data_IF_410737128111
#
_entry.id   IF_410737128111
#
_cell.length_a   1.000
_cell.length_b   1.000
_cell.length_c   1.000
_cell.angle_alpha   90.00
_cell.angle_beta   90.00
_cell.angle_gamma   90.00
#
_symmetry.space_group_name_H-M   'P 1'
#
loop_
_entity.id
_entity.type
_entity.pdbx_description
1 polymer ?
#
# COMPACT_ATOMS: atom_id res chain seq x y z
N UNK A 1 -0.57 3.73 5.46
CA UNK A 1 -0.56 4.54 4.23
C UNK A 1 -0.41 3.26 3.16
N UNK A 2 -1.20 3.82 1.99
CA UNK A 2 -0.95 3.03 0.55
C UNK A 2 -0.34 3.51 -0.44
N UNK A 3 0.90 3.25 -1.17
CA UNK A 3 1.71 4.34 -1.96
C UNK A 3 1.66 2.83 -3.07
N UNK A 4 0.87 3.73 -4.48
CA UNK A 4 0.45 3.24 -5.53
C UNK A 4 1.38 3.72 -6.49
N UNK A 5 2.46 2.30 -6.92
CA UNK A 5 3.29 2.72 -8.01
C UNK A 5 2.52 2.58 -9.74
N UNK A 6 2.58 3.87 -10.04
CA UNK A 6 2.09 3.88 -12.03
C UNK A 6 2.26 2.49 -12.07
N UNK A 7 1.45 1.74 -13.51
CA UNK A 7 1.86 1.15 -14.28
C UNK A 7 2.65 1.93 -15.34
N UNK A 8 3.49 1.00 -15.84
CA UNK A 8 4.47 1.34 -16.95
C UNK A 8 3.73 2.18 -18.37
N UNK A 9 2.65 1.30 -18.67
CA UNK A 9 1.87 1.13 -19.63
C UNK A 9 1.04 2.65 -19.19
N UNK A 10 0.77 3.17 -17.81
CA UNK A 10 -0.23 4.85 -17.43
C UNK A 10 1.14 5.80 -17.71
N UNK A 11 2.63 5.90 -17.43
CA UNK A 11 3.68 6.89 -17.78
C UNK A 11 3.90 6.81 -19.05
N UNK A 12 3.89 5.82 -20.00
CA UNK A 12 4.76 5.36 -21.16
C UNK A 12 3.79 5.07 -22.00
N UNK A 13 2.24 5.35 -22.36
CA UNK A 13 1.27 5.04 -22.70
C UNK A 13 1.58 4.89 -24.62
N UNK A 14 2.24 5.67 -25.57
CA UNK A 14 2.75 6.23 -27.03
C UNK A 14 3.37 4.11 -27.46
N UNK A 15 3.54 3.41 -26.66
CA UNK A 15 3.65 2.12 -27.24
C UNK A 15 2.49 0.70 -27.21
N UNK A 16 1.28 1.62 -26.25
CA UNK A 16 -0.22 0.90 -26.45
C UNK A 16 -0.90 0.51 -27.70
N UNK A 17 -1.31 0.03 -28.20
CA UNK A 17 -2.45 0.12 -29.61
C UNK A 17 -3.64 1.18 -29.21
N UNK A 18 -3.60 2.15 -30.33
CA UNK A 18 -4.41 2.93 -30.75
C UNK A 18 -6.10 2.73 -29.78
N UNK A 19 -6.89 4.00 -28.73
CA UNK A 19 -7.61 3.47 -28.30
C UNK A 19 -7.76 2.33 -26.85
N UNK A 20 -6.56 2.02 -26.37
CA UNK A 20 -6.44 1.29 -24.80
C UNK A 20 -6.60 2.90 -23.81
N UNK A 21 -7.31 2.75 -22.78
CA UNK A 21 -7.34 3.98 -22.30
C UNK A 21 -7.90 3.49 -20.84
N UNK A 22 -8.20 1.77 -20.18
CA UNK A 22 -8.38 1.46 -19.23
C UNK A 22 -7.27 1.67 -17.84
N UNK A 23 -5.69 1.81 -18.68
CA UNK A 23 -5.09 1.81 -17.32
C UNK A 23 -5.31 3.44 -16.82
N UNK A 24 -5.55 4.52 -17.77
CA UNK A 24 -5.46 6.27 -17.17
C UNK A 24 -7.12 5.75 -16.49
N UNK A 25 -7.56 5.29 -17.29
CA UNK A 25 -9.04 5.40 -16.52
C UNK A 25 -8.63 5.44 -14.85
N UNK A 26 -8.14 4.22 -14.06
CA UNK A 26 -7.98 3.65 -13.28
C UNK A 26 -6.97 4.55 -12.46
N UNK A 27 -5.95 5.33 -12.87
CA UNK A 27 -5.27 6.16 -12.53
C UNK A 27 -5.76 7.11 -12.17
N UNK A 28 -6.25 8.14 -13.12
CA UNK A 28 -7.92 8.68 -12.82
C UNK A 28 -8.33 8.94 -11.75
N UNK A 29 -9.15 7.59 -11.50
CA UNK A 29 -10.12 7.16 -10.36
C UNK A 29 -9.45 7.75 -9.03
N UNK A 30 -7.93 6.63 -9.05
CA UNK A 30 -6.89 6.66 -7.73
C UNK A 30 -6.81 7.77 -7.68
N UNK A 31 -6.15 9.23 -8.53
CA UNK A 31 -5.91 10.52 -8.19
C UNK A 31 -7.16 11.67 -7.73
N UNK A 32 -8.56 10.81 -8.09
CA UNK A 32 -9.62 11.44 -7.41
C UNK A 32 -9.65 11.42 -6.02
N UNK A 33 -9.25 10.39 -5.59
CA UNK A 33 -9.50 10.15 -3.95
C UNK A 33 -8.69 10.94 -3.29
N UNK A 34 -9.04 12.02 -2.82
CA UNK A 34 -8.35 13.19 -1.81
C UNK A 34 -8.67 12.44 -0.57
N UNK A 35 -7.13 12.44 -0.21
CA UNK A 35 -6.99 11.63 0.65
C UNK A 35 -5.57 11.56 0.82
N UNK A 36 -4.53 12.13 0.73
CA UNK A 36 -2.80 12.60 0.60
C UNK A 36 -1.83 12.16 1.95
N UNK A 37 -2.93 11.54 3.06
CA UNK A 37 -2.38 11.33 4.32
C UNK A 37 -2.56 9.41 4.43
N UNK A 38 -2.99 9.01 3.85
CA UNK A 38 -3.89 7.88 3.26
C UNK A 38 -3.37 6.96 2.16
N UNK A 39 -3.10 7.79 0.90
CA UNK A 39 -2.46 7.54 -0.27
C UNK A 39 -1.82 8.36 -1.16
N UNK A 40 -0.98 7.87 -1.22
CA UNK A 40 0.35 8.45 -1.72
C UNK A 40 0.64 7.76 -3.65
N UNK A 41 0.66 8.87 -4.30
CA UNK A 41 0.00 8.14 -5.74
C UNK A 41 1.65 9.31 -6.21
N UNK A 42 2.16 9.18 -7.59
CA UNK A 42 3.00 9.38 -8.09
C UNK A 42 2.75 10.04 -9.82
N UNK A 43 1.63 9.70 -10.27
CA UNK A 43 1.43 9.82 -11.59
C UNK A 43 2.32 11.40 -12.14
N UNK A 44 2.01 12.21 -11.66
CA UNK A 44 1.98 13.54 -12.21
C UNK A 44 3.35 13.75 -12.20
N UNK A 45 4.23 13.14 -10.91
CA UNK A 45 5.71 13.52 -10.62
C UNK A 45 6.87 12.57 -11.36
N UNK A 46 6.03 11.48 -11.60
CA UNK A 46 6.58 10.43 -13.04
C UNK A 46 6.52 11.05 -14.20
N UNK A 47 5.51 11.79 -14.76
CA UNK A 47 5.26 11.89 -16.36
C UNK A 47 6.26 13.14 -15.92
N UNK A 48 6.71 14.09 -14.75
CA UNK A 48 7.65 15.17 -15.19
C UNK A 48 8.96 14.25 -15.16
N UNK A 49 9.81 13.56 -14.33
CA UNK A 49 10.46 12.84 -14.33
C UNK A 49 11.04 11.85 -15.44
N UNK A 50 9.44 11.59 -16.57
CA UNK A 50 10.04 10.92 -17.83
C UNK A 50 11.14 12.11 -18.90
N UNK A 51 11.01 13.26 -18.88
CA UNK A 51 11.01 14.26 -19.46
C UNK A 51 12.94 14.45 -19.29
N UNK A 52 13.39 13.55 -18.58
CA UNK A 52 15.07 13.82 -18.38
C UNK A 52 15.57 13.05 -19.12
N UNK A 53 16.63 12.91 -18.84
CA UNK A 53 17.70 11.57 -19.49
C UNK A 53 17.42 10.22 -18.83
N UNK A 54 17.76 10.19 -17.42
CA UNK A 54 17.56 9.29 -17.07
C UNK A 54 15.84 8.58 -17.12
N UNK A 55 15.98 6.98 -17.87
CA UNK A 55 15.02 6.36 -17.70
C UNK A 55 14.22 5.88 -16.74
N UNK A 56 13.51 6.25 -16.43
CA UNK A 56 12.05 6.45 -14.87
C UNK A 56 11.74 4.68 -14.75
N UNK A 57 11.61 3.47 -16.06
CA UNK A 57 11.11 2.54 -16.22
C UNK A 57 12.09 1.50 -17.31
N UNK A 58 12.34 0.42 -17.03
CA UNK A 58 13.61 -0.18 -17.77
C UNK A 58 12.56 -0.26 -18.91
N UNK A 59 13.18 -0.64 -20.03
CA UNK A 59 12.39 -0.93 -21.16
C UNK A 59 12.15 -2.49 -21.60
N UNK A 60 12.87 -3.57 -21.26
CA UNK A 60 12.69 -4.81 -21.06
C UNK A 60 12.32 -5.41 -19.97
N UNK A 61 11.71 -4.60 -19.03
CA UNK A 61 11.20 -5.23 -17.54
C UNK A 61 9.88 -4.46 -17.43
N UNK A 62 8.78 -4.88 -16.61
CA UNK A 62 7.51 -4.28 -15.87
C UNK A 62 7.68 -3.32 -15.34
N UNK A 63 9.12 -3.36 -14.50
CA UNK A 63 9.07 -2.56 -13.18
C UNK A 63 9.54 -1.10 -14.05
N UNK A 64 9.96 0.03 -12.53
CA UNK A 64 10.36 0.88 -12.96
C UNK A 64 12.01 0.83 -12.36
N UNK A 65 12.36 1.75 -12.91
CA UNK A 65 13.97 2.10 -12.21
C UNK A 65 14.84 2.51 -10.93
N UNK A 66 15.81 2.73 -10.38
CA UNK A 66 15.83 3.32 -9.23
C UNK A 66 15.70 4.21 -9.06
N UNK A 67 15.83 5.04 -10.76
CA UNK A 67 15.00 6.38 -10.71
C UNK A 67 13.54 7.14 -10.41
N UNK A 68 12.97 5.41 -11.32
CA UNK A 68 11.25 6.20 -11.05
C UNK A 68 10.98 5.54 -9.41
N UNK A 69 12.17 4.47 -8.97
CA UNK A 69 11.57 4.61 -7.54
C UNK A 69 11.93 5.73 -6.95
N UNK A 70 13.20 6.34 -6.93
CA UNK A 70 13.24 7.35 -6.23
C UNK A 70 12.42 8.54 -6.16
N UNK A 71 11.55 8.86 -7.18
CA UNK A 71 9.68 9.56 -7.36
C UNK A 71 9.20 9.01 -6.49
N UNK A 72 8.69 7.97 -6.47
CA UNK A 72 7.72 7.56 -5.37
C UNK A 72 8.43 7.41 -3.72
N UNK A 73 9.54 6.94 -3.61
CA UNK A 73 11.09 7.00 -2.51
C UNK A 73 9.85 8.85 -1.46
N UNK A 74 10.77 9.86 -2.63
CA UNK A 74 10.64 11.24 -2.09
C UNK A 74 9.04 11.31 -1.91
N UNK A 75 8.02 10.77 -2.61
CA UNK A 75 6.43 11.12 -1.59
C UNK A 75 6.66 10.43 -1.00
N UNK A 76 7.13 8.93 -0.39
CA UNK A 76 6.06 8.70 1.18
C UNK A 76 7.05 9.14 2.01
N UNK A 77 8.32 9.80 1.82
CA UNK A 77 9.08 10.60 3.24
C UNK A 77 8.52 11.52 3.30
N UNK A 78 8.05 12.64 2.12
CA UNK A 78 7.56 13.98 2.23
C UNK A 78 6.00 14.13 3.13
N UNK A 79 5.22 12.58 2.67
CA UNK A 79 4.25 12.59 3.16
C UNK A 79 4.18 12.22 5.00
N UNK A 80 5.67 11.45 5.07
CA UNK A 80 5.82 10.55 6.45
C UNK A 80 6.27 11.76 7.65
N UNK A 81 6.86 12.86 7.14
CA UNK A 81 7.70 13.53 7.78
C UNK A 81 7.79 14.86 7.47
N UNK A 82 7.87 15.71 7.94
CA UNK A 82 7.93 16.97 8.52
C UNK A 82 9.76 17.72 8.03
N UNK A 83 10.36 16.54 8.18
CA UNK A 83 12.10 16.80 7.61
C UNK A 83 12.19 16.53 6.12
N UNK A 84 11.36 16.03 5.54
CA UNK A 84 11.18 15.80 4.23
C UNK A 84 12.18 15.00 3.60
N UNK A 85 12.67 15.05 2.06
CA UNK A 85 13.39 14.75 1.31
C UNK A 85 14.72 15.23 1.45
N UNK A 86 16.07 13.95 1.52
CA UNK A 86 17.04 14.83 1.30
C UNK A 86 17.69 14.96 0.38
N UNK A 87 17.56 15.39 -0.92
CA UNK A 87 18.32 15.40 -2.17
C UNK A 87 19.59 14.88 -2.15
N UNK A 88 20.66 15.41 -1.05
CA UNK A 88 21.91 15.57 -1.38
C UNK A 88 22.30 14.02 -0.53
N UNK A 89 21.68 13.33 -0.44
CA UNK A 89 21.45 11.86 0.22
C UNK A 89 21.57 10.78 -0.72
N UNK A 90 20.99 11.28 -2.02
CA UNK A 90 21.18 10.39 -3.53
C UNK A 90 22.75 10.14 -3.46
N UNK A 91 22.76 8.72 -3.65
CA UNK A 91 24.22 8.18 -4.44
C UNK A 91 23.97 7.42 -5.75
N UNK A 92 25.06 7.60 -6.41
CA UNK A 92 25.41 6.63 -7.36
C UNK A 92 25.84 5.42 -7.10
N UNK A 93 25.61 4.74 -7.07
CA UNK A 93 26.58 3.20 -7.07
C UNK A 93 27.46 2.87 -8.22
N UNK A 94 26.72 3.33 -9.03
CA UNK A 94 27.75 2.62 -10.56
C UNK A 94 25.99 2.08 -11.87
N UNK A 95 26.63 1.57 -12.90
CA UNK A 95 25.73 0.93 -13.63
C UNK A 95 26.29 -0.74 -13.60
N UNK A 96 24.90 -1.29 -13.67
CA UNK A 96 24.69 -2.55 -13.46
C UNK A 96 23.45 -3.14 -14.79
N UNK A 97 24.04 -4.46 -15.33
CA UNK A 97 23.38 -4.99 -16.46
C UNK A 97 21.98 -5.45 -15.22
N UNK A 98 20.76 -5.16 -15.99
CA UNK A 98 19.66 -5.92 -15.22
C UNK A 98 18.74 -7.09 -16.30
N UNK A 99 18.38 -8.09 -15.77
CA UNK A 99 18.33 -8.79 -16.70
C UNK A 99 16.20 -8.36 -17.04
N UNK A 100 15.95 -8.40 -17.56
CA UNK A 100 14.26 -7.56 -17.43
C UNK A 100 13.15 -8.82 -17.89
N UNK A 101 12.53 -8.82 -16.94
CA UNK A 101 11.39 -10.14 -16.76
C UNK A 101 10.58 -10.62 -18.15
N UNK A 102 10.07 -9.21 -18.49
CA UNK A 102 9.46 -9.16 -20.08
C UNK A 102 9.82 -10.18 -21.18
N UNK A 103 11.59 -10.20 -21.15
CA UNK A 103 12.77 -10.58 -22.09
C UNK A 103 12.49 -12.43 -21.48
N UNK A 104 12.68 -12.52 -20.25
CA UNK A 104 12.33 -13.82 -19.85
C UNK A 104 11.38 -15.02 -20.35
N UNK A 105 10.36 -14.26 -19.91
CA UNK A 105 8.85 -14.56 -20.10
C UNK A 105 8.84 -15.25 -22.25
N UNK A 106 9.09 -14.28 -22.65
CA UNK A 106 9.34 -14.41 -24.05
C UNK A 106 10.42 -15.66 -24.48
N UNK A 107 11.06 -16.17 -23.18
CA UNK A 107 12.02 -17.06 -23.91
C UNK A 107 13.12 -16.46 -23.87
N UNK A 108 13.48 -15.57 -24.09
CA UNK A 108 15.09 -14.69 -25.07
C UNK A 108 15.56 -13.84 -23.56
N UNK A 109 16.15 -14.05 -22.95
CA UNK A 109 16.33 -13.46 -21.76
C UNK A 109 17.36 -12.79 -22.22
N UNK A 110 17.19 -10.94 -21.99
CA UNK A 110 18.00 -9.70 -22.52
C UNK A 110 18.22 -9.35 -21.14
N UNK A 111 19.34 -8.48 -21.37
CA UNK A 111 20.07 -7.51 -20.00
C UNK A 111 20.01 -5.88 -20.40
N UNK A 112 19.99 -5.09 -19.56
CA UNK A 112 19.98 -3.44 -20.23
C UNK A 112 20.73 -3.04 -18.99
N UNK A 113 21.53 -2.21 -19.19
CA UNK A 113 22.33 -1.39 -18.16
C UNK A 113 21.74 -0.45 -17.70
N UNK A 114 21.45 -0.27 -16.32
CA UNK A 114 20.72 0.82 -15.51
C UNK A 114 21.68 1.24 -14.45
N UNK A 115 21.83 2.93 -14.17
CA UNK A 115 22.00 2.98 -12.99
C UNK A 115 21.51 2.53 -11.07
N UNK A 116 22.77 1.90 -10.39
CA UNK A 116 21.94 1.49 -8.82
C UNK A 116 22.50 2.81 -8.32
N UNK A 117 21.01 3.48 -7.63
CA UNK A 117 21.03 3.90 -6.42
C UNK A 117 20.91 3.86 -5.17
N UNK A 118 21.40 4.82 -4.24
CA UNK A 118 20.59 4.36 -3.18
C UNK A 118 20.98 5.88 -2.43
N UNK A 119 20.34 5.92 -1.38
CA UNK A 119 20.23 7.18 0.41
C UNK A 119 20.91 7.02 1.29
N UNK A 120 22.31 7.57 1.18
CA UNK A 120 23.27 7.81 2.64
C UNK A 120 22.94 9.00 3.61
N UNK A 121 22.04 9.32 4.35
CA UNK A 121 21.65 10.55 5.45
C UNK A 121 23.18 10.65 6.04
N UNK A 122 23.86 12.13 6.17
CA UNK A 122 24.46 12.52 7.30
C UNK A 122 24.57 11.92 8.59
N UNK A 123 25.46 11.58 9.45
CA UNK A 123 25.42 11.00 10.29
C UNK A 123 24.66 9.99 10.94
N UNK A 124 24.44 8.97 10.05
CA UNK A 124 23.08 7.84 10.19
C UNK A 124 24.12 6.78 9.39
N UNK A 125 23.95 5.68 10.88
CA UNK A 125 24.93 4.47 9.79
C UNK A 125 23.44 3.17 9.84
N UNK A 126 23.38 2.96 8.81
CA UNK A 126 22.42 1.57 8.87
C UNK A 126 22.74 0.24 8.88
N UNK A 127 21.84 -0.19 9.47
CA UNK A 127 22.04 -1.67 10.05
C UNK A 127 21.15 -2.81 9.13
N UNK A 128 21.21 -3.45 8.52
CA UNK A 128 20.50 -4.94 7.58
C UNK A 128 20.67 -6.10 8.83
N UNK A 129 19.48 -6.72 8.66
CA UNK A 129 19.41 -7.92 9.36
C UNK A 129 18.23 -9.10 8.08
N UNK A 130 18.51 -10.13 8.11
CA UNK A 130 17.78 -10.67 7.06
C UNK A 130 16.88 -11.79 8.13
N UNK A 131 15.54 -11.72 8.50
CA UNK A 131 14.89 -12.46 9.09
C UNK A 131 14.03 -13.39 8.35
N UNK A 132 14.68 -14.95 9.00
CA UNK A 132 13.05 -15.70 8.26
C UNK A 132 11.74 -15.97 9.23
N UNK A 133 10.55 -15.82 8.19
CA UNK A 133 9.58 -15.44 8.78
C UNK A 133 8.95 -17.03 9.07
N UNK A 134 7.84 -16.66 10.34
CA UNK A 134 6.89 -18.17 10.86
C UNK A 134 6.04 -17.46 10.88
N UNK A 135 4.85 -19.17 10.09
CA UNK A 135 3.52 -18.84 10.65
C UNK A 135 3.28 -18.69 11.63
N UNK A 136 1.75 -18.34 12.11
CA UNK A 136 1.56 -18.84 13.53
C UNK A 136 1.50 -20.06 14.31
N UNK A 137 1.84 -21.17 13.80
CA UNK A 137 2.33 -22.54 14.18
C UNK A 137 3.86 -22.14 14.29
N UNK A 138 4.58 -21.87 13.85
CA UNK A 138 6.28 -21.71 13.78
C UNK A 138 6.35 -22.47 13.07
N UNK A 139 5.90 -22.22 11.80
CA UNK A 139 6.68 -23.27 10.49
C UNK A 139 7.05 -22.04 9.65
N UNK A 140 8.45 -22.68 9.31
CA UNK A 140 9.54 -21.26 8.49
C UNK A 140 8.69 -20.99 6.68
N UNK A 141 8.20 -20.05 6.66
CA UNK A 141 7.83 -19.74 5.06
C UNK A 141 9.00 -19.30 4.07
N UNK A 142 9.72 -20.86 3.65
CA UNK A 142 10.80 -20.84 3.06
C UNK A 142 11.12 -19.58 2.01
N UNK A 143 9.69 -18.88 1.40
CA UNK A 143 9.51 -17.97 -0.17
C UNK A 143 9.64 -16.59 0.33
N UNK A 144 9.50 -16.25 1.97
CA UNK A 144 9.14 -14.66 2.32
C UNK A 144 10.45 -14.56 3.65
N UNK A 145 11.08 -13.65 3.50
CA UNK A 145 11.98 -12.70 4.52
C UNK A 145 11.69 -11.41 4.91
N UNK A 146 11.89 -11.23 5.91
CA UNK A 146 12.12 -9.58 6.43
C UNK A 146 13.23 -9.27 6.30
N UNK A 147 13.68 -8.17 5.80
CA UNK A 147 14.95 -7.30 5.61
C UNK A 147 13.98 -6.29 7.15
N UNK A 148 14.91 -6.62 7.84
CA UNK A 148 15.29 -5.50 9.31
C UNK A 148 15.88 -4.16 8.80
N UNK A 149 15.52 -3.06 8.77
CA UNK A 149 16.91 -2.45 9.09
C UNK A 149 16.31 -1.28 10.05
N UNK A 150 17.74 -0.94 10.89
CA UNK A 150 17.83 -0.11 11.95
C UNK A 150 19.00 0.93 11.80
N UNK A 151 18.82 2.14 12.36
CA UNK A 151 19.46 3.13 12.69
C UNK A 151 20.06 3.75 13.57
N UNK A 152 21.83 3.88 13.48
CA UNK A 152 22.13 4.35 14.83
C UNK A 152 22.53 6.21 14.45
N UNK A 153 21.69 7.03 14.99
CA UNK A 153 21.09 8.30 14.19
C UNK A 153 20.12 8.87 15.13
N UNK A 154 19.86 9.87 14.52
CA UNK A 154 18.29 10.96 14.96
C UNK A 154 17.78 10.12 13.36
N UNK A 155 16.63 9.68 13.91
CA UNK A 155 15.54 8.94 12.78
C UNK A 155 14.89 10.17 12.36
N UNK A 156 14.39 10.40 11.00
CA UNK A 156 13.70 11.41 10.30
C UNK A 156 11.84 10.66 10.51
N UNK A 157 11.64 9.37 10.73
CA UNK A 157 10.66 8.96 11.10
C UNK A 157 11.01 7.81 11.64
N UNK A 158 10.44 8.60 13.54
CA UNK A 158 10.57 7.44 14.36
C UNK A 158 9.74 6.53 14.55
N UNK A 159 9.93 5.26 15.41
CA UNK A 159 9.30 4.38 15.86
C UNK A 159 9.23 3.21 14.98
N UNK A 160 8.46 2.16 15.06
CA UNK A 160 8.80 1.03 14.21
C UNK A 160 8.18 1.09 12.77
N UNK A 161 8.60 0.96 11.47
CA UNK A 161 7.55 0.87 10.40
C UNK A 161 7.99 0.09 9.79
N UNK A 162 6.84 -1.06 9.16
CA UNK A 162 6.37 -2.19 8.81
C UNK A 162 6.08 -1.68 7.12
N UNK A 163 6.81 -2.05 6.17
CA UNK A 163 6.98 -2.07 4.52
C UNK A 163 5.92 -3.20 4.44
N UNK A 164 5.25 -3.41 3.78
CA UNK A 164 4.66 -4.75 3.06
C UNK A 164 4.49 -3.90 1.61
N UNK A 165 5.18 -5.48 0.65
CA UNK A 165 5.40 -4.80 -1.21
C UNK A 165 5.28 -5.85 -1.76
N UNK A 166 4.89 -5.64 -3.25
CA UNK A 166 5.24 -6.60 -3.96
C UNK A 166 6.20 -6.10 -4.85
N UNK A 167 6.57 -6.97 -6.13
CA UNK A 167 7.69 -6.64 -6.40
C UNK A 167 8.82 -5.01 -6.77
N UNK A 168 7.87 -4.63 -6.56
CA UNK A 168 8.27 -2.70 -6.99
C UNK A 168 8.67 -2.19 -6.09
N UNK A 169 8.44 -2.84 -4.59
CA UNK A 169 8.99 -2.35 -3.56
C UNK A 169 10.70 -2.47 -3.10
N UNK A 170 11.04 -3.52 -3.98
CA UNK A 170 12.73 -3.24 -3.83
C UNK A 170 13.37 -2.80 -4.04
N UNK A 171 13.26 -2.00 -5.28
CA UNK A 171 13.54 -0.51 -5.64
C UNK A 171 13.50 0.69 -4.66
N UNK A 172 12.41 0.46 -3.80
CA UNK A 172 12.35 1.72 -2.70
C UNK A 172 13.39 1.21 -1.45
N UNK A 173 13.49 0.20 -1.22
CA UNK A 173 14.20 -0.48 -0.10
C UNK A 173 15.24 0.55 0.26
N UNK A 174 15.83 0.33 -1.09
CA UNK A 174 17.53 1.51 -0.08
C UNK A 174 17.43 2.87 -0.27
N UNK A 175 16.24 3.29 -0.56
CA UNK A 175 16.24 5.00 -0.69
C UNK A 175 15.84 5.32 0.65
N UNK A 176 14.39 4.81 0.97
CA UNK A 176 13.74 4.66 2.13
C UNK A 176 14.34 4.25 3.51
N UNK A 177 15.13 3.33 3.36
CA UNK A 177 15.15 1.97 4.84
C UNK A 177 16.05 3.50 5.46
N UNK A 178 16.93 4.23 5.18
CA UNK A 178 17.76 5.16 5.86
C UNK A 178 17.07 6.30 6.63
N UNK A 179 15.88 6.63 6.45
CA UNK A 179 14.76 7.32 6.94
C UNK A 179 14.29 7.49 8.32
N UNK A 180 13.96 5.48 8.51
CA UNK A 180 13.40 4.55 9.30
C UNK A 180 14.03 4.52 10.90
N UNK A 181 13.50 4.85 11.40
CA UNK A 181 14.17 4.62 13.16
C UNK A 181 14.80 3.21 13.54
N UNK A 182 13.47 2.29 12.86
CA UNK A 182 13.54 0.90 12.86
C UNK A 182 12.23 0.45 11.34
N UNK A 183 13.02 -0.44 10.34
CA UNK A 183 11.74 -0.77 9.27
C UNK A 183 12.36 -2.28 9.68
N UNK A 184 10.95 -2.96 8.85
CA UNK A 184 10.69 -4.36 8.50
C UNK A 184 10.10 -4.35 7.08
N UNK A 185 11.00 -4.80 5.93
CA UNK A 185 10.49 -4.97 5.05
C UNK A 185 10.24 -5.98 4.11
N UNK A 186 9.16 -6.50 4.23
CA UNK A 186 8.28 -7.92 3.71
C UNK A 186 7.96 -7.48 1.71
N UNK A 187 8.52 -8.43 1.39
CA UNK A 187 7.55 -8.87 -0.05
C UNK A 187 6.23 -9.76 0.63
N UNK A 188 5.30 -8.77 0.41
CA UNK A 188 3.67 -9.62 0.88
C UNK A 188 3.03 -10.63 -0.52
N UNK A 189 3.26 -11.62 -0.06
CA UNK A 189 2.81 -12.83 -0.85
C UNK A 189 1.87 -13.47 -0.83
N UNK A 190 1.46 -13.62 0.70
CA UNK A 190 -0.24 -13.77 1.33
C UNK A 190 -0.28 -13.49 2.60
N UNK A 191 -0.58 -12.54 3.46
CA UNK A 191 -0.90 -12.13 4.32
C UNK A 191 -1.65 -13.10 6.11
N UNK A 192 -2.57 -14.15 5.24
CA UNK A 192 -3.48 -14.81 5.54
C UNK A 192 -2.69 -15.74 6.53
N UNK A 193 -1.11 -16.01 6.08
CA UNK A 193 -0.81 -17.04 6.70
C UNK A 193 -0.16 -16.90 8.04
N UNK A 194 -0.58 -15.21 8.45
CA UNK A 194 -0.11 -14.86 9.91
C UNK A 194 1.16 -14.46 10.24
N UNK A 195 1.92 -14.66 9.04
CA UNK A 195 4.00 -14.74 9.35
C UNK A 195 3.96 -12.94 9.61
N UNK A 196 3.30 -11.99 9.76
CA UNK A 196 3.39 -10.81 9.70
C UNK A 196 3.06 -10.27 10.76
N UNK A 197 2.21 -11.20 11.43
CA UNK A 197 1.51 -10.80 12.33
C UNK A 197 2.07 -9.98 14.10
N UNK A 198 3.43 -10.36 14.15
CA UNK A 198 4.43 -10.13 15.27
C UNK A 198 4.57 -8.13 14.45
N UNK A 199 5.25 -8.30 13.40
CA UNK A 199 5.02 -6.69 13.02
C UNK A 199 3.93 -5.98 12.58
N UNK A 200 3.10 -6.48 12.08
CA UNK A 200 1.98 -5.86 12.23
C UNK A 200 1.40 -5.08 13.89
N UNK A 201 1.72 -5.93 14.76
CA UNK A 201 1.26 -5.54 16.24
C UNK A 201 2.12 -4.53 16.71
N UNK A 202 3.39 -4.95 16.46
CA UNK A 202 4.48 -3.61 16.81
C UNK A 202 4.73 -2.21 15.64
N UNK A 203 3.95 -2.38 14.66
CA UNK A 203 4.27 -1.16 13.66
C UNK A 203 3.81 0.16 14.23
N UNK A 204 3.88 1.28 14.34
CA UNK A 204 3.44 2.51 14.60
C UNK A 204 3.07 3.08 12.99
N UNK A 205 4.23 2.15 11.83
CA UNK A 205 3.66 2.83 10.86
C UNK A 205 3.69 2.15 9.56
N UNK A 206 2.91 1.87 9.02
CA UNK A 206 2.37 0.61 7.94
C UNK A 206 2.22 1.37 6.42
N UNK A 207 3.15 0.81 5.86
CA UNK A 207 3.23 1.33 4.33
C UNK A 207 3.03 -0.14 3.72
N UNK A 208 1.58 0.19 2.65
CA UNK A 208 1.73 -0.63 1.89
C UNK A 208 1.88 -0.60 0.39
N UNK A 209 2.95 -1.17 -0.47
CA UNK A 209 3.40 -0.52 -1.71
C UNK A 209 2.91 -1.53 -2.69
N UNK A 210 2.09 -0.97 -3.90
CA UNK A 210 1.43 -1.83 -4.55
C UNK A 210 1.56 -0.94 -6.24
N UNK A 211 1.54 -2.38 -7.25
CA UNK A 211 1.62 -1.31 -8.73
C UNK A 211 0.27 -1.29 -8.38
N UNK A 212 -0.39 -0.15 -9.12
CA UNK A 212 -1.56 0.47 -10.04
C UNK A 212 -2.83 -1.06 -10.60
N UNK A 213 -2.05 -2.31 -11.37
CA UNK A 213 -2.66 -2.78 -11.84
C UNK A 213 -3.38 -3.96 -10.20
N UNK A 214 -1.88 -4.40 -9.45
CA UNK A 214 -2.39 -5.30 -8.13
C UNK A 214 -3.11 -4.46 -7.34
N UNK A 215 -3.33 -3.33 -7.52
CA UNK A 215 -4.14 -2.49 -6.31
C UNK A 215 -5.32 -2.93 -6.34
N UNK A 216 -5.86 -3.13 -7.38
CA UNK A 216 -7.68 -3.63 -6.99
C UNK A 216 -7.72 -5.38 -6.99
N UNK A 217 -6.81 -5.87 -7.60
CA UNK A 217 -6.85 -7.95 -6.91
C UNK A 217 -6.39 -7.27 -5.40
N UNK A 218 -5.67 -6.74 -4.95
CA UNK A 218 -4.74 -6.51 -3.20
C UNK A 218 -6.17 -6.25 -2.55
N UNK A 219 -6.29 -4.90 -2.67
CA UNK A 219 -7.75 -4.13 -2.41
C UNK A 219 -9.18 -5.17 -2.64
N UNK A 220 -9.29 -5.16 -3.33
CA UNK A 220 -10.86 -6.63 -3.38
C UNK A 220 -10.44 -7.79 -2.50
N UNK A 221 -8.97 -8.45 -2.02
CA UNK A 221 -9.11 -9.14 -1.07
C UNK A 221 -9.81 -8.74 -0.09
N UNK A 222 -10.33 -9.51 1.10
CA UNK A 222 -11.25 -8.89 1.50
C UNK A 222 -11.40 -7.83 3.13
N UNK A 223 -9.90 -7.96 3.38
CA UNK A 223 -9.31 -7.62 4.89
C UNK A 223 -8.63 -6.26 4.16
N UNK A 224 -7.87 -6.00 3.64
CA UNK A 224 -7.07 -4.70 3.56
C UNK A 224 -8.01 -3.89 2.24
N UNK A 225 -8.91 -4.48 2.00
CA UNK A 225 -10.40 -3.62 1.01
C UNK A 225 -11.29 -3.00 2.25
N UNK A 226 -11.22 -4.03 2.94
CA UNK A 226 -12.17 -2.74 4.42
C UNK A 226 -11.52 -2.21 5.31
N UNK A 227 -9.93 -1.93 5.01
CA UNK A 227 -9.44 -0.92 5.77
C UNK A 227 -9.47 0.26 4.84
N UNK A 228 -8.97 -0.20 3.09
CA UNK A 228 -8.92 0.88 2.67
C UNK A 228 -10.29 1.31 2.34
N UNK A 229 -11.50 0.84 2.14
CA UNK A 229 -12.57 1.24 1.96
C UNK A 229 -13.23 2.50 3.51
N UNK A 230 -12.80 2.03 4.77
CA UNK A 230 -12.98 2.69 5.70
C UNK A 230 -12.31 4.63 5.28
N UNK A 231 -11.17 3.70 5.35
CA UNK A 231 -10.08 5.04 5.29
C UNK A 231 -10.78 6.21 4.21
N UNK A 232 -11.12 5.69 2.93
CA UNK A 232 -11.61 6.39 1.90
C UNK A 232 -13.26 6.12 1.66
N UNK A 233 -14.12 6.32 2.91
CA UNK A 233 -15.00 6.31 2.82
C UNK A 233 -15.90 7.14 2.18
N UNK A 234 -15.59 8.54 2.88
CA UNK A 234 -16.44 10.10 2.27
C UNK A 234 -16.08 10.36 0.65
N UNK A 235 -15.16 9.49 0.37
CA UNK A 235 -14.86 9.46 -1.28
C UNK A 235 -15.65 8.56 -2.23
N UNK A 236 -16.32 7.73 -1.68
CA UNK A 236 -16.82 6.75 -2.26
C UNK A 236 -18.84 7.13 -2.58
N UNK A 237 -19.48 6.38 -3.56
CA UNK A 237 -20.89 6.84 -3.88
C UNK A 237 -21.24 6.00 -2.81
N UNK A 238 -22.31 6.29 -1.76
CA UNK A 238 -22.88 6.29 -0.80
C UNK A 238 -24.44 5.27 -1.21
N UNK A 239 -24.49 4.21 -1.39
CA UNK A 239 -25.56 3.20 -2.29
C UNK A 239 -26.86 2.91 -1.41
N UNK A 240 -26.33 2.88 -0.04
CA UNK A 240 -27.44 3.18 0.99
C UNK A 240 -26.79 3.13 2.15
N UNK A 241 -27.66 3.07 3.05
CA UNK A 241 -27.56 3.00 4.80
C UNK A 241 -28.36 3.81 5.84
N UNK A 242 -27.95 3.70 7.29
CA UNK A 242 -28.99 4.58 8.21
C UNK A 242 -28.09 4.71 9.36
N UNK A 243 -29.09 4.75 10.32
CA UNK A 243 -28.22 4.10 11.97
C UNK A 243 -29.06 3.00 12.29
N UNK A 244 -27.90 2.60 12.94
CA UNK A 244 -28.52 1.47 13.68
C UNK A 244 -28.47 1.30 15.32
N UNK A 245 -29.36 1.51 16.02
CA UNK A 245 -29.91 1.01 17.34
C UNK A 245 -28.98 0.36 18.46
N UNK A 246 -28.82 0.76 19.26
CA UNK A 246 -28.02 -0.37 20.17
C UNK A 246 -28.98 -1.41 20.78
N UNK A 247 -28.40 -2.62 20.21
CA UNK A 247 -28.88 -3.77 20.31
C UNK A 247 -29.19 -4.27 19.08
N UNK A 248 -29.63 -3.86 18.31
CA UNK A 248 -30.37 -3.71 16.94
C UNK A 248 -29.26 -4.38 16.08
N UNK A 249 -30.34 -4.97 14.80
CA UNK A 249 -29.86 -5.75 13.84
C UNK A 249 -30.52 -5.36 12.52
N UNK A 250 -29.42 -5.17 11.55
CA UNK A 250 -30.10 -5.27 9.90
C UNK A 250 -29.31 -6.39 9.14
N UNK A 251 -30.45 -6.58 8.31
CA UNK A 251 -30.15 -7.86 7.09
C UNK A 251 -29.27 -6.60 6.22
N UNK A 252 -28.23 -7.05 5.85
CA UNK A 252 -27.36 -6.18 4.77
C UNK A 252 -27.84 -7.00 3.70
N UNK A 253 -28.49 -6.98 1.88
CA UNK A 253 -28.62 -8.00 1.06
C UNK A 253 -27.79 -6.97 -0.24
N UNK A 254 -27.41 -8.02 -0.76
CA UNK A 254 -26.59 -7.71 -1.93
C UNK A 254 -27.47 -7.30 -3.40
N UNK A 255 -26.97 -6.09 -3.64
CA UNK A 255 -27.51 -6.22 -5.07
C UNK A 255 -26.20 -7.08 -6.05
N UNK A 256 -26.89 -7.62 -6.97
CA UNK A 256 -25.57 -8.66 -7.95
C UNK A 256 -25.31 -7.67 -8.91
N UNK A 257 -23.93 -7.84 -9.10
CA UNK A 257 -22.87 -7.18 -10.14
C UNK A 257 -21.97 -6.03 -9.15
N UNK A 258 -22.21 -5.89 -8.09
CA UNK A 258 -20.76 -4.78 -7.71
C UNK A 258 -19.98 -5.30 -5.94
N UNK A 259 -18.50 -5.32 -6.07
CA UNK A 259 -18.28 -5.55 -4.79
C UNK A 259 -18.58 -4.37 -3.72
N UNK A 260 -19.79 -5.03 -2.55
CA UNK A 260 -20.29 -4.08 -1.40
C UNK A 260 -19.17 -4.20 -0.40
N UNK A 261 -19.21 -2.61 0.28
CA UNK A 261 -18.64 -3.01 1.79
C UNK A 261 -19.95 -2.30 2.54
N UNK A 262 -20.10 -2.66 3.63
CA UNK A 262 -20.44 -1.80 4.60
C UNK A 262 -19.32 -1.09 5.58
N UNK A 263 -19.61 0.17 5.42
CA UNK A 263 -18.66 0.94 6.37
C UNK A 263 -19.83 1.30 7.96
N UNK A 264 -19.06 1.40 8.86
CA UNK A 264 -19.38 1.67 9.93
C UNK A 264 -18.92 2.54 10.98
N UNK A 265 -19.41 3.30 11.58
CA UNK A 265 -18.80 4.01 12.35
C UNK A 265 -19.57 4.10 13.50
N UNK A 266 -18.89 4.90 14.51
CA UNK A 266 -19.49 5.42 15.91
C UNK A 266 -19.83 6.50 15.99
N UNK A 267 -20.99 6.91 16.47
CA UNK A 267 -21.47 8.51 16.83
C UNK A 267 -20.56 8.91 17.84
N UNK A 268 -20.25 10.12 17.67
CA UNK A 268 -19.96 11.42 18.32
C UNK A 268 -20.44 11.28 19.82
N UNK A 269 -19.55 10.75 20.42
CA UNK A 269 -19.14 10.93 22.39
C UNK A 269 -19.61 9.58 22.99
N UNK A 270 -19.07 8.27 22.00
CA UNK A 270 -19.32 6.90 22.21
C UNK A 270 -18.26 6.91 22.61
N UNK A 271 -18.19 5.91 23.35
CA UNK A 271 -16.78 5.77 24.44
C UNK A 271 -16.09 4.60 23.37
N UNK A 272 -16.67 3.30 22.93
CA UNK A 272 -16.72 2.45 22.14
C UNK A 272 -17.66 1.72 21.65
N UNK A 273 -17.41 0.83 20.56
CA UNK A 273 -18.81 0.06 19.82
C UNK A 273 -18.36 -1.09 19.51
N UNK A 274 -18.84 -2.43 20.19
CA UNK A 274 -18.50 -3.54 19.74
C UNK A 274 -19.75 -4.16 18.41
N UNK A 275 -19.10 -4.12 17.04
CA UNK A 275 -19.62 -4.11 16.25
C UNK A 275 -19.87 -5.44 15.07
N UNK A 276 -20.56 -6.11 14.95
CA UNK A 276 -20.10 -7.76 14.50
C UNK A 276 -21.04 -7.34 13.13
N UNK A 277 -20.21 -8.29 11.79
CA UNK A 277 -20.75 -8.20 10.49
C UNK A 277 -20.41 -9.61 10.35
N UNK A 278 -21.29 -10.79 9.87
CA UNK A 278 -21.32 -11.97 9.63
C UNK A 278 -20.89 -12.44 10.70
N UNK A 279 -19.60 -12.95 10.84
CA UNK A 279 -19.09 -14.02 12.36
C UNK A 279 -17.79 -12.99 12.21
N UNK A 280 -17.77 -11.80 11.81
CA UNK A 280 -16.30 -11.03 12.43
C UNK A 280 -16.92 -9.57 13.55
N UNK A 281 -16.55 -9.88 14.42
CA UNK A 281 -16.65 -8.74 16.04
C UNK A 281 -15.33 -7.51 15.34
N UNK A 282 -15.17 -6.84 15.71
CA UNK A 282 -14.42 -5.50 15.87
C UNK A 282 -15.15 -4.36 16.62
N UNK A 283 -13.75 -3.65 17.97
CA UNK A 283 -13.89 -2.87 18.25
C UNK A 283 -14.03 -1.51 17.96
N UNK A 284 -15.07 -0.46 17.64
CA UNK A 284 -14.72 0.69 17.46
C UNK A 284 -14.11 1.56 18.67
N UNK A 285 -13.39 2.68 18.31
CA UNK A 285 -13.16 4.07 19.54
C UNK A 285 -13.15 5.15 19.02
N UNK A 286 -12.85 6.23 19.42
CA UNK A 286 -12.71 7.60 19.09
C UNK A 286 -11.32 7.44 18.64
N UNK A 287 -10.31 6.67 18.96
CA UNK A 287 -9.36 6.37 17.77
C UNK A 287 -9.08 5.84 16.43
N UNK A 288 -10.57 5.04 16.37
CA UNK A 288 -10.55 4.16 15.28
C UNK A 288 -11.84 4.02 15.34
N UNK A 289 -12.58 5.39 14.73
CA UNK A 289 -14.25 5.39 14.62
C UNK A 289 -14.86 4.86 13.66
N UNK A 290 -14.25 4.53 12.51
CA UNK A 290 -14.45 3.85 11.57
C UNK A 290 -14.09 2.41 11.46
N UNK A 291 -14.28 1.29 10.91
CA UNK A 291 -14.18 0.07 10.14
C UNK A 291 -14.96 -0.22 9.07
N UNK A 292 -15.00 -0.59 8.05
CA UNK A 292 -15.44 -1.44 7.37
C UNK A 292 -15.52 -2.79 6.98
N UNK A 293 -16.44 -3.91 6.08
CA UNK A 293 -16.25 -4.95 5.96
C UNK A 293 -16.49 -5.42 4.31
N UNK A 294 -15.80 -6.34 3.39
CA UNK A 294 -16.56 -6.77 2.65
C UNK A 294 -17.81 -7.77 2.79
N UNK A 295 -18.91 -7.92 1.59
CA UNK A 295 -20.04 -8.58 2.10
C UNK A 295 -20.25 -8.93 0.57
N UNK A 296 -20.24 -10.80 0.89
CA UNK A 296 -20.27 -11.39 0.10
C UNK A 296 -21.76 -12.51 -0.42
N UNK A 297 -23.05 -11.46 0.05
CA UNK A 297 -24.16 -11.99 0.33
C UNK A 297 -24.67 -11.59 1.35
N UNK A 298 -26.12 -12.24 1.78
CA UNK A 298 -26.88 -11.02 2.71
C UNK A 298 -26.10 -11.50 4.47
N UNK A 299 -25.66 -10.90 4.90
CA UNK A 299 -25.14 -10.19 6.10
C UNK A 299 -25.99 -9.77 7.36
N UNK A 300 -26.15 -10.62 8.53
CA UNK A 300 -26.69 -9.42 9.69
C UNK A 300 -25.35 -8.43 10.28
N UNK A 301 -25.58 -7.08 10.03
CA UNK A 301 -24.69 -6.07 11.00
C UNK A 301 -25.49 -6.23 12.39
N UNK A 302 -24.83 -6.24 13.46
CA UNK A 302 -25.42 -6.05 15.13
C UNK A 302 -24.32 -4.81 15.93
N UNK A 303 -24.73 -5.04 16.56
CA UNK A 303 -23.76 -3.26 17.25
C UNK A 303 -24.32 -2.99 18.88
N UNK A 304 -23.32 -3.15 19.77
CA UNK A 304 -23.87 -3.02 21.30
C UNK A 304 -24.20 -1.69 21.80
N UNK A 305 -23.53 -0.68 20.70
CA UNK A 305 -23.86 0.60 20.74
C UNK A 305 -24.87 1.38 19.66
N UNK A 306 -25.31 2.77 19.67
CA UNK A 306 -25.70 3.37 18.42
C UNK A 306 -24.49 3.09 17.69
N UNK A 307 -24.44 3.29 16.30
CA UNK A 307 -23.28 3.46 14.84
C UNK A 307 -24.33 4.06 13.59
N UNK A 308 -23.88 4.69 12.58
CA UNK A 308 -24.08 4.88 11.48
C UNK A 308 -23.30 3.74 10.76
N UNK A 309 -24.31 3.49 9.68
CA UNK A 309 -23.44 2.02 8.46
C UNK A 309 -23.57 3.30 6.76
N UNK A 310 -22.96 2.68 6.32
CA UNK A 310 -23.20 3.14 4.92
C UNK A 310 -22.84 1.84 4.03
N UNK A 311 -23.41 1.83 2.75
CA UNK A 311 -23.16 0.86 1.69
C UNK A 311 -22.41 1.79 0.99
N UNK A 312 -21.11 0.64 0.31
CA UNK A 312 -20.07 1.69 -1.16
C UNK A 312 -19.91 0.55 -1.91
N UNK A 313 -20.17 0.69 -3.06
CA UNK A 313 -19.70 0.01 -3.81
C UNK A 313 -18.45 0.38 -4.66
N UNK A 314 -17.42 -0.58 -4.69
CA UNK A 314 -16.22 0.04 -5.88
C UNK A 314 -16.21 -0.64 -7.25
#
# INVERSE_FOLDING_TARGET
>A
MVAVAPDKATIIPEFLPEGETCVQEVAESLEALDSPEALVTVWEEMRKARADERPIYFRLDTHWTNAGAAVMSKAIIETLSRGGWIEEGIRELGTVDHEGDLTVILGLPGTEPTDELDVALPDTVLSREIRKLQTATGVEVESVVAVDFGIAGEPIVPGHTLVMHDSYGWALTPMIAPYFETAAIIAETDPSLGYMRDDLDAAETIIHVSVQRELYETILDRDLGAAFVAAFADSYDRTGGGTLGAGSSVELDERPDVDHYVVVEIQDGSDSAEVTVADRTVTLTPDSPRTAFSIDGPVTLTTSVTVDYFLVSI
#
